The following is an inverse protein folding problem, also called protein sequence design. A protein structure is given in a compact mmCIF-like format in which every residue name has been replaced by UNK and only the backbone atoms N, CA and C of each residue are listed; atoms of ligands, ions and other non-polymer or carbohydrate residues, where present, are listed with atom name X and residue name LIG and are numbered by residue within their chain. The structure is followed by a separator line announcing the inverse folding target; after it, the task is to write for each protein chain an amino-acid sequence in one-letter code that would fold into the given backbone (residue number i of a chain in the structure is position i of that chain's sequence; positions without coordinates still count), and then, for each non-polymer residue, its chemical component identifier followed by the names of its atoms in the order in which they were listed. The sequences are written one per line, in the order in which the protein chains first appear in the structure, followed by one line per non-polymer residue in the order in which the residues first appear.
data_IF_486352232035
#
_entry.id   IF_486352232035
#
_cell.length_a   1.000
_cell.length_b   1.000
_cell.length_c   1.000
_cell.angle_alpha   90.00
_cell.angle_beta   90.00
_cell.angle_gamma   90.00
#
_symmetry.space_group_name_H-M   'P 1'
#
loop_
_entity.id
_entity.type
_entity.pdbx_description
1 polymer ?
#
# COMPACT_ATOMS: atom_id res chain seq x y z
N UNK A 1 19.39 1.40 6.26
CA UNK A 1 20.38 -0.33 7.05
C UNK A 1 19.89 -1.14 7.73
N UNK A 2 18.63 -1.25 8.13
CA UNK A 2 18.55 -2.16 8.52
C UNK A 2 19.38 -2.89 10.45
N UNK A 3 19.80 -2.03 10.50
CA UNK A 3 20.74 -1.92 11.59
C UNK A 3 20.12 -0.72 12.98
N UNK A 4 20.10 -1.54 13.83
CA UNK A 4 19.77 -0.52 14.92
C UNK A 4 20.28 0.71 15.30
N UNK A 5 19.98 1.92 15.87
CA UNK A 5 20.61 3.20 15.62
C UNK A 5 20.74 3.20 16.97
N UNK A 6 22.08 2.84 17.54
CA UNK A 6 21.97 3.20 19.10
C UNK A 6 22.24 5.10 19.63
N UNK A 7 22.81 5.38 18.59
CA UNK A 7 22.72 7.05 19.21
C UNK A 7 21.20 7.45 19.47
N UNK A 8 20.48 6.98 18.74
CA UNK A 8 18.77 7.63 18.66
C UNK A 8 18.20 6.84 20.15
N UNK A 9 18.59 5.93 20.15
CA UNK A 9 18.39 4.99 21.17
C UNK A 9 18.69 5.96 22.69
N UNK A 10 20.03 6.53 22.80
CA UNK A 10 20.77 6.92 23.43
C UNK A 10 20.55 8.48 23.92
N UNK A 11 20.72 8.97 22.56
CA UNK A 11 19.36 10.34 23.00
C UNK A 11 17.98 10.18 23.64
N UNK A 12 17.84 9.09 23.49
CA UNK A 12 16.21 8.63 24.41
C UNK A 12 16.27 8.15 25.82
N UNK A 13 17.56 8.08 25.80
CA UNK A 13 17.86 7.74 27.32
C UNK A 13 17.31 6.17 27.13
N UNK A 14 17.35 5.38 26.54
CA UNK A 14 17.07 4.19 26.52
C UNK A 14 18.28 3.08 25.73
N UNK A 15 17.69 2.01 26.68
CA UNK A 15 19.28 1.03 26.30
C UNK A 15 18.71 0.34 25.64
N UNK A 16 19.66 0.04 24.56
CA UNK A 16 19.14 -1.14 23.25
C UNK A 16 18.47 -2.33 23.74
N UNK A 17 18.93 -3.14 25.14
CA UNK A 17 18.25 -3.86 25.58
C UNK A 17 16.50 -4.30 25.52
N UNK A 18 16.18 -2.99 25.90
CA UNK A 18 15.00 -2.72 25.35
C UNK A 18 14.14 -3.18 24.00
N UNK A 19 14.96 -3.49 22.98
CA UNK A 19 14.32 -3.78 21.91
C UNK A 19 14.13 -5.44 21.64
N UNK A 20 13.28 -5.75 21.20
CA UNK A 20 13.23 -7.25 21.00
C UNK A 20 14.22 -7.68 20.12
N UNK A 21 14.59 -9.52 20.14
CA UNK A 21 15.34 -10.04 19.34
C UNK A 21 14.55 -9.92 17.73
N UNK A 22 15.33 -9.30 17.08
CA UNK A 22 15.01 -9.15 15.41
C UNK A 22 14.85 -10.52 14.81
N UNK A 23 13.75 -10.62 13.94
CA UNK A 23 13.52 -12.53 13.52
C UNK A 23 12.87 -11.68 11.65
N UNK A 24 13.53 -12.23 10.88
CA UNK A 24 12.64 -12.30 9.87
C UNK A 24 11.82 -12.45 9.81
N UNK A 25 11.01 -11.77 8.73
CA UNK A 25 9.35 -12.69 8.70
C UNK A 25 9.66 -13.67 8.00
N UNK A 26 8.30 -14.54 8.61
CA UNK A 26 8.32 -15.88 8.22
C UNK A 26 8.69 -16.79 9.43
N UNK A 27 9.92 -16.41 10.04
CA UNK A 27 10.31 -17.43 11.27
C UNK A 27 9.12 -17.23 12.35
N UNK A 28 9.03 -18.67 13.10
CA UNK A 28 8.51 -18.96 13.81
C UNK A 28 8.95 -18.17 15.13
N UNK A 29 7.91 -17.24 16.27
CA UNK A 29 7.84 -16.76 16.81
C UNK A 29 7.26 -17.72 18.40
N UNK A 30 6.84 -18.40 18.39
CA UNK A 30 6.00 -19.43 19.33
C UNK A 30 5.43 -20.16 18.70
N UNK A 31 4.17 -20.38 19.72
CA UNK A 31 3.34 -21.16 19.44
C UNK A 31 2.10 -20.70 19.92
N UNK A 32 0.97 -20.56 20.33
CA UNK A 32 -0.65 -20.22 20.76
C UNK A 32 -0.51 -21.11 22.06
N UNK A 33 -0.76 -21.03 23.30
CA UNK A 33 -0.74 -21.55 24.48
C UNK A 33 -2.41 -21.78 24.70
N UNK A 34 -2.51 -23.15 24.98
CA UNK A 34 -4.26 -23.35 25.53
C UNK A 34 -4.37 -22.93 27.02
N UNK A 35 -4.81 -21.59 26.77
CA UNK A 35 -5.29 -20.15 27.80
C UNK A 35 -6.82 -19.99 27.89
N UNK A 36 -7.39 -20.89 27.11
CA UNK A 36 -9.27 -20.92 27.73
C UNK A 36 -9.75 -19.64 26.65
N UNK A 37 -9.66 -18.73 25.98
CA UNK A 37 -10.06 -17.52 25.13
C UNK A 37 -10.20 -17.86 23.69
N UNK A 38 -9.27 -18.90 23.32
CA UNK A 38 -9.12 -19.62 21.86
C UNK A 38 -9.13 -21.04 21.77
N UNK A 39 -9.52 -21.84 22.28
CA UNK A 39 -9.30 -23.23 22.36
C UNK A 39 -9.20 -23.91 20.87
N UNK A 40 -9.72 -23.61 19.80
CA UNK A 40 -9.64 -24.04 18.68
C UNK A 40 -8.12 -23.74 18.01
N UNK A 41 -7.52 -22.84 18.49
CA UNK A 41 -6.09 -22.26 17.85
C UNK A 41 -5.09 -22.80 18.98
N UNK A 42 -5.64 -23.36 19.45
CA UNK A 42 -4.17 -23.81 20.61
C UNK A 42 -3.30 -24.53 19.63
N UNK A 43 -1.78 -24.42 19.71
CA UNK A 43 -0.52 -25.04 19.03
C UNK A 43 -0.71 -24.95 17.79
N UNK A 44 -1.33 -23.49 17.26
CA UNK A 44 -0.78 -22.11 15.95
C UNK A 44 0.09 -21.79 16.17
N UNK A 45 0.73 -21.56 14.92
CA UNK A 45 2.48 -20.90 15.17
C UNK A 45 1.94 -19.51 15.15
N UNK A 46 2.59 -18.95 15.65
CA UNK A 46 3.18 -17.28 15.81
C UNK A 46 4.00 -16.88 14.76
N UNK A 47 4.11 -16.08 13.85
CA UNK A 47 5.14 -15.88 13.13
C UNK A 47 5.05 -14.03 12.91
N UNK A 48 6.92 -13.73 12.79
CA UNK A 48 6.85 -12.36 12.67
C UNK A 48 6.34 -12.26 11.07
N UNK A 49 5.74 -11.52 10.65
CA UNK A 49 5.04 -11.06 9.21
C UNK A 49 5.59 -9.91 8.76
N UNK A 50 6.10 -8.95 10.07
CA UNK A 50 6.28 -7.01 9.32
C UNK A 50 5.29 -6.29 9.37
N UNK A 51 5.74 -5.12 8.66
CA UNK A 51 5.57 -3.80 8.41
C UNK A 51 3.48 -4.31 7.64
N UNK A 52 2.39 -4.05 8.14
CA UNK A 52 1.37 -3.73 7.06
C UNK A 52 1.38 -4.16 5.61
N UNK A 53 1.75 -2.92 5.25
CA UNK A 53 2.24 -2.60 3.79
C UNK A 53 3.03 -3.90 2.79
N UNK A 54 4.13 -4.19 2.84
CA UNK A 54 4.87 -4.67 2.72
C UNK A 54 4.19 -6.22 2.99
N UNK A 55 3.68 -6.60 4.04
CA UNK A 55 2.44 -7.44 4.53
C UNK A 55 2.17 -7.67 3.32
N UNK A 56 0.82 -7.11 3.09
CA UNK A 56 -0.39 -6.69 2.13
C UNK A 56 0.46 -7.24 0.59
N UNK A 57 1.26 -6.16 0.27
CA UNK A 57 1.82 -6.86 -0.89
C UNK A 57 2.48 -8.48 -1.23
N UNK A 58 2.89 -8.78 -0.37
CA UNK A 58 3.39 -10.30 -0.37
C UNK A 58 1.52 -10.87 -0.10
N UNK A 59 0.48 -10.76 0.29
CA UNK A 59 -1.00 -11.05 0.16
C UNK A 59 -1.49 -10.80 -1.04
N UNK A 60 -1.43 -10.29 -1.66
CA UNK A 60 -1.47 -10.35 -3.48
C UNK A 60 -0.52 -10.39 -4.47
N UNK A 61 0.45 -11.21 -3.65
CA UNK A 61 1.62 -12.05 -5.06
C UNK A 61 2.39 -10.76 -5.59
N UNK A 62 2.66 -9.26 -5.01
CA UNK A 62 3.34 -8.79 -5.59
C UNK A 62 4.67 -8.55 -4.82
N UNK A 63 5.42 -9.42 -5.15
CA UNK A 63 6.35 -9.92 -4.47
C UNK A 63 8.20 -9.79 -5.24
N UNK A 64 7.62 -9.83 -6.11
CA UNK A 64 9.26 -9.26 -7.65
C UNK A 64 9.71 -8.14 -7.25
N UNK A 65 10.84 -8.62 -7.36
CA UNK A 65 12.33 -7.39 -7.88
C UNK A 65 11.22 -6.27 -8.89
N UNK A 66 10.92 -4.44 -8.73
CA UNK A 66 10.45 -4.43 -9.51
C UNK A 66 8.89 -4.21 -9.72
N UNK A 67 8.23 -4.82 -9.08
CA UNK A 67 6.60 -4.24 -8.49
C UNK A 67 6.42 -3.68 -8.29
N UNK A 68 4.97 -3.09 -7.91
CA UNK A 68 4.57 -1.80 -7.56
C UNK A 68 3.35 -2.50 -6.86
N UNK A 69 3.05 -2.12 -5.70
CA UNK A 69 1.85 -3.04 -4.91
C UNK A 69 1.38 -1.45 -4.65
N UNK A 70 0.29 -0.95 -4.82
CA UNK A 70 -0.77 0.21 -4.69
C UNK A 70 -1.76 -0.01 -3.80
N UNK A 71 -1.64 0.29 -2.24
CA UNK A 71 -2.71 -0.21 -1.22
C UNK A 71 -3.67 1.34 -1.50
N UNK A 72 -5.00 1.04 -1.65
CA UNK A 72 -5.93 1.97 -1.90
C UNK A 72 -7.15 1.79 -1.16
N UNK A 73 -6.70 2.31 0.37
CA UNK A 73 -7.31 2.29 1.50
C UNK A 73 -7.43 3.92 1.90
N UNK A 74 -7.56 4.00 3.34
CA UNK A 74 -7.36 5.30 4.01
C UNK A 74 -7.06 6.50 3.42
N UNK A 75 -5.38 5.95 3.06
CA UNK A 75 -3.90 6.25 2.89
C UNK A 75 -4.36 5.50 1.19
N UNK A 76 -3.60 6.08 0.34
CA UNK A 76 -3.87 5.46 -1.15
C UNK A 76 -1.92 5.04 -0.81
N UNK A 77 -1.33 4.18 -0.66
CA UNK A 77 0.43 3.64 -0.53
C UNK A 77 0.72 3.04 -1.81
N UNK A 78 1.93 3.97 -2.50
CA UNK A 78 2.56 3.35 -3.31
C UNK A 78 3.49 2.80 -2.63
N UNK A 79 4.15 1.55 -2.86
CA UNK A 79 5.05 0.22 -2.48
C UNK A 79 5.51 -0.45 -3.61
N UNK A 80 7.02 0.08 -3.70
CA UNK A 80 7.45 -0.31 -4.91
C UNK A 80 8.87 -0.97 -4.18
N UNK A 81 8.74 -2.52 -4.62
CA UNK A 81 10.18 -3.31 -4.12
C UNK A 81 10.98 -2.97 -4.94
N UNK A 82 12.48 -3.15 -4.33
CA UNK A 82 13.52 -2.95 -5.50
C UNK A 82 14.51 -3.93 -5.17
N UNK A 83 15.27 -4.44 -5.78
CA UNK A 83 16.84 -5.35 -5.58
C UNK A 83 17.12 -4.68 -4.36
N UNK A 84 17.87 -5.45 -3.43
CA UNK A 84 19.68 -4.83 -2.49
C UNK A 84 18.84 -3.66 -1.89
N UNK A 85 20.00 -2.49 -2.10
CA UNK A 85 19.62 -1.18 -1.68
C UNK A 85 20.11 -0.45 -2.43
N UNK A 86 19.69 0.66 -2.21
CA UNK A 86 20.25 2.27 -2.88
C UNK A 86 21.57 2.48 -2.66
N UNK A 87 22.43 3.25 -3.40
CA UNK A 87 23.23 3.57 -2.89
C UNK A 87 23.11 5.30 -2.27
N UNK A 88 24.05 5.86 -1.65
CA UNK A 88 23.40 6.99 -0.28
C UNK A 88 22.62 8.01 -1.29
N UNK A 89 23.52 8.65 -2.38
CA UNK A 89 23.24 9.62 -2.97
C UNK A 89 21.50 9.27 -4.06
N UNK A 90 21.44 8.18 -3.93
CA UNK A 90 19.79 7.70 -4.66
C UNK A 90 18.88 7.67 -3.57
N UNK A 91 19.44 7.27 -2.22
CA UNK A 91 18.51 7.36 -1.18
C UNK A 91 18.44 8.59 -0.71
N UNK A 92 19.02 9.58 -0.66
CA UNK A 92 18.93 10.77 -0.68
C UNK A 92 17.70 11.62 -1.20
N UNK A 93 17.81 11.30 -2.54
CA UNK A 93 17.39 11.27 -4.03
C UNK A 93 15.51 11.46 -3.77
N UNK A 94 15.52 9.78 -2.76
CA UNK A 94 14.50 9.38 -2.74
C UNK A 94 13.53 9.90 -1.41
N UNK A 95 14.42 10.39 -0.64
CA UNK A 95 13.61 10.88 0.43
C UNK A 95 13.42 12.41 0.06
N UNK A 96 14.57 13.27 -0.66
CA UNK A 96 13.89 14.07 -1.10
C UNK A 96 12.17 14.34 -1.85
N UNK A 97 12.45 13.17 -2.80
CA UNK A 97 10.91 13.52 -3.34
C UNK A 97 9.57 12.31 -2.74
N UNK A 98 9.89 12.58 -1.32
CA UNK A 98 9.06 12.44 -0.17
C UNK A 98 8.47 10.41 -0.22
N UNK A 99 9.54 9.94 -0.63
CA UNK A 99 9.50 8.56 -0.20
C UNK A 99 10.12 7.74 0.82
N UNK A 100 9.97 7.32 1.34
CA UNK A 100 10.56 6.25 2.81
C UNK A 100 11.01 5.32 2.36
N UNK A 101 12.24 4.95 2.59
CA UNK A 101 13.44 3.66 2.23
C UNK A 101 13.03 2.52 3.23
N UNK A 102 12.80 1.12 3.40
CA UNK A 102 13.05 0.23 4.50
C UNK A 102 13.51 -0.87 3.95
N UNK A 103 13.24 -1.87 4.53
CA UNK A 103 13.85 -3.24 4.38
C UNK A 103 12.52 -3.54 3.87
N UNK A 104 12.18 -4.85 2.84
CA UNK A 104 11.03 -5.79 2.94
C UNK A 104 10.87 -6.59 3.86
N UNK A 105 9.84 -7.61 3.75
CA UNK A 105 9.90 -8.59 4.46
C UNK A 105 10.38 -9.84 3.60
N UNK A 106 10.28 -9.77 2.37
CA UNK A 106 11.21 -10.33 1.74
C UNK A 106 13.11 -10.34 1.65
N UNK A 107 13.86 -11.36 1.84
CA UNK A 107 15.30 -10.93 1.94
C UNK A 107 15.93 -10.48 0.84
N UNK A 108 17.13 -9.51 0.64
CA UNK A 108 17.34 -9.19 -0.34
C UNK A 108 16.81 -8.32 -0.27
N UNK A 109 15.45 -7.48 -0.52
CA UNK A 109 14.51 -6.55 -1.13
C UNK A 109 14.40 -5.62 -0.15
N UNK A 110 14.39 -4.09 -1.26
CA UNK A 110 14.46 -2.91 -0.04
C UNK A 110 13.08 -2.31 -0.88
N UNK A 111 12.26 -1.76 0.43
CA UNK A 111 10.99 -1.19 -0.12
C UNK A 111 11.06 0.31 -0.31
N UNK A 112 10.52 0.83 -1.18
CA UNK A 112 10.11 2.42 -1.78
C UNK A 112 8.39 2.28 -0.62
N UNK A 113 8.22 3.36 0.15
CA UNK A 113 7.09 3.78 0.63
C UNK A 113 6.77 5.29 -0.11
N UNK A 114 5.52 5.37 -0.57
CA UNK A 114 5.02 6.88 -0.47
C UNK A 114 3.75 6.64 -0.32
N UNK A 115 3.09 7.78 0.56
CA UNK A 115 1.28 7.51 0.89
C UNK A 115 1.15 9.09 0.47
N UNK A 116 -0.21 8.94 -0.13
CA UNK A 116 -1.36 10.33 -0.53
C UNK A 116 -2.00 10.15 0.48
N UNK A 117 -2.79 11.05 1.37
CA UNK A 117 -3.77 10.50 1.83
C UNK A 117 -5.26 10.50 0.91
N UNK A 118 -5.15 10.03 -0.42
CA UNK A 118 -6.31 10.13 -1.64
C UNK A 118 -7.75 9.05 -1.04
N UNK A 119 -7.44 8.27 -0.26
CA UNK A 119 -8.63 7.75 0.02
C UNK A 119 -9.29 8.62 1.41
N UNK A 120 -8.92 9.27 2.16
CA UNK A 120 -9.55 10.00 2.85
C UNK A 120 -10.21 11.50 2.38
N UNK A 121 -9.80 12.02 1.45
CA UNK A 121 -9.74 13.02 0.08
C UNK A 121 -11.16 12.74 -0.49
N UNK A 122 -10.93 10.80 -0.79
CA UNK A 122 -12.52 10.46 -1.46
C UNK A 122 -13.34 10.40 -0.62
N UNK A 123 -13.67 10.13 0.48
CA UNK A 123 -14.22 9.69 1.96
C UNK A 123 -15.14 11.28 1.98
N UNK A 124 -14.31 12.34 1.90
CA UNK A 124 -14.72 13.61 2.50
C UNK A 124 -16.21 14.02 1.21
N UNK A 125 -14.82 14.00 -0.18
CA UNK A 125 -16.13 14.62 -1.21
C UNK A 125 -17.11 13.04 -1.39
N UNK A 126 -17.33 12.19 -1.34
CA UNK A 126 -18.45 11.21 -0.88
C UNK A 126 -19.65 11.92 -0.09
N UNK A 127 -18.94 12.56 1.20
CA UNK A 127 -19.84 12.69 2.18
C UNK A 127 -20.55 14.55 1.70
N UNK A 128 -19.77 14.98 1.37
CA UNK A 128 -19.96 16.58 0.49
C UNK A 128 -21.22 16.46 -0.44
N UNK A 129 -21.37 14.74 -1.08
CA UNK A 129 -22.03 14.43 -2.10
C UNK A 129 -23.39 13.86 -1.73
N UNK A 130 -23.50 13.61 -0.60
CA UNK A 130 -24.58 12.93 0.32
C UNK A 130 -24.53 11.19 -0.39
N UNK A 131 -23.14 10.92 -0.66
CA UNK A 131 -22.74 9.19 -1.24
C UNK A 131 -22.03 8.62 -0.58
N UNK A 132 -22.00 8.82 0.62
CA UNK A 132 -21.20 7.66 1.31
C UNK A 132 -21.75 6.13 1.69
N UNK A 133 -22.97 5.82 1.36
CA UNK A 133 -24.43 4.80 1.47
C UNK A 133 -24.10 4.59 0.09
N UNK A 134 -24.90 2.75 0.34
CA UNK A 134 -25.35 2.68 -1.18
C UNK A 134 -27.29 3.09 -0.80
N UNK A 135 -28.14 2.60 -1.90
CA UNK A 135 -26.87 2.78 -3.15
C UNK A 135 -26.60 4.30 -3.95
N UNK A 136 -26.65 5.24 -3.19
CA UNK A 136 -26.09 6.39 -4.05
C UNK A 136 -24.74 6.30 -4.46
N UNK A 137 -23.90 5.63 -3.89
CA UNK A 137 -22.30 5.83 -3.69
C UNK A 137 -21.98 4.89 -4.94
N UNK A 138 -22.89 3.76 -5.26
CA UNK A 138 -22.87 3.05 -6.72
C UNK A 138 -23.50 3.79 -7.99
N UNK A 139 -24.60 4.71 -7.86
CA UNK A 139 -24.96 5.15 -8.74
C UNK A 139 -24.04 6.58 -9.20
N UNK A 140 -23.66 7.08 -8.28
CA UNK A 140 -22.56 7.84 -8.62
C UNK A 140 -21.28 7.80 -9.01
N UNK A 141 -20.56 6.27 -8.78
CA UNK A 141 -19.79 5.60 -9.46
C UNK A 141 -20.01 5.67 -10.91
N UNK A 142 -20.97 4.81 -11.59
CA UNK A 142 -21.37 4.41 -12.36
C UNK A 142 -21.99 5.99 -13.74
N UNK A 143 -22.34 6.60 -13.19
CA UNK A 143 -22.78 7.83 -13.17
C UNK A 143 -21.58 8.75 -13.87
N UNK A 144 -20.38 8.84 -13.14
CA UNK A 144 -19.00 9.13 -13.20
C UNK A 144 -18.39 8.33 -14.33
N UNK A 145 -18.36 7.00 -14.83
CA UNK A 145 -17.90 6.32 -16.24
C UNK A 145 -17.96 7.07 -17.05
N UNK A 146 -19.25 7.86 -17.27
CA UNK A 146 -20.00 8.75 -18.71
C UNK A 146 -19.03 10.15 -18.80
N UNK A 147 -18.35 10.66 -17.80
CA UNK A 147 -17.71 11.89 -17.61
C UNK A 147 -16.97 11.90 -18.80
N UNK A 148 -16.40 12.63 -19.53
CA UNK A 148 -15.45 12.98 -20.81
C UNK A 148 -14.76 14.36 -20.01
N UNK A 149 -14.57 15.47 -20.72
CA UNK A 149 -13.07 16.39 -20.01
C UNK A 149 -13.95 16.85 -18.82
N UNK A 150 -13.37 17.41 -17.79
CA UNK A 150 -13.53 18.33 -16.88
C UNK A 150 -13.94 19.85 -17.44
N UNK A 151 -15.02 20.64 -16.46
CA UNK A 151 -15.02 22.02 -16.73
C UNK A 151 -13.31 22.78 -16.33
N UNK A 152 -13.23 23.55 -17.44
CA UNK A 152 -11.89 24.38 -16.63
C UNK A 152 -12.09 24.80 -15.68
N UNK A 153 -13.66 25.15 -15.31
CA UNK A 153 -13.94 25.78 -13.55
C UNK A 153 -14.02 25.27 -12.75
N UNK A 154 -13.88 23.84 -13.12
CA UNK A 154 -13.92 22.55 -11.41
C UNK A 154 -12.62 22.28 -11.47
N UNK A 155 -11.99 22.70 -10.02
CA UNK A 155 -10.72 21.63 -9.54
C UNK A 155 -11.12 21.06 -8.19
N UNK A 156 -10.41 20.08 -7.76
CA UNK A 156 -9.95 19.47 -6.63
C UNK A 156 -8.86 19.80 -6.36
N UNK A 157 -8.58 20.39 -5.03
CA UNK A 157 -6.96 20.46 -4.15
C UNK A 157 -7.58 20.07 -2.98
N UNK A 158 -5.75 19.39 -2.44
CA UNK A 158 -5.58 19.61 -1.53
C UNK A 158 -4.31 19.44 -0.94
N UNK A 159 -4.15 19.29 0.67
CA UNK A 159 -2.22 19.93 1.10
C UNK A 159 -2.26 18.23 0.90
N UNK A 160 -1.31 18.00 -0.29
CA UNK A 160 -0.94 16.65 -0.78
C UNK A 160 -0.77 15.63 0.16
N UNK A 161 0.16 15.98 1.68
CA UNK A 161 0.84 15.18 2.30
C UNK A 161 0.04 15.38 4.01
N UNK A 162 -0.62 16.12 4.14
CA UNK A 162 -1.25 16.20 5.78
C UNK A 162 -2.63 16.07 5.22
N UNK A 163 -3.32 15.96 4.30
CA UNK A 163 -4.40 16.59 3.92
C UNK A 163 -5.46 16.73 4.69
N UNK A 164 -5.52 17.61 5.78
CA UNK A 164 -6.93 18.19 6.71
C UNK A 164 -7.73 18.60 5.97
N UNK A 165 -7.62 19.35 4.21
CA UNK A 165 -8.77 19.99 3.91
C UNK A 165 -8.42 19.28 2.46
N UNK A 166 -9.84 19.87 2.09
CA UNK A 166 -10.35 18.82 0.50
C UNK A 166 -11.09 20.91 0.24
N UNK A 167 -10.22 21.41 -0.92
CA UNK A 167 -10.71 21.90 -1.47
C UNK A 167 -11.56 21.95 -3.08
N UNK A 168 -12.52 22.61 -3.02
CA UNK A 168 -13.27 21.88 -4.39
C UNK A 168 -13.37 23.87 -4.52
N UNK A 169 -12.87 23.98 -5.86
CA UNK A 169 -13.56 25.10 -6.76
C UNK A 169 -14.40 24.87 -7.49
N UNK A 170 -15.59 25.66 -8.20
CA UNK A 170 -16.37 25.13 -8.93
C UNK A 170 -17.08 26.56 -9.57
N UNK A 171 -16.91 26.74 -10.81
CA UNK A 171 -17.15 28.44 -11.26
C UNK A 171 -18.75 27.83 -12.13
N UNK A 172 -18.45 27.08 -12.33
CA UNK A 172 -19.98 27.39 -13.37
C UNK A 172 -20.76 25.86 -12.81
N UNK A 173 -22.09 25.44 -13.25
CA UNK A 173 -22.38 24.33 -12.57
C UNK A 173 -22.15 23.17 -12.94
N UNK A 174 -21.68 22.02 -12.10
CA UNK A 174 -21.07 20.38 -11.91
C UNK A 174 -21.70 19.70 -11.28
N UNK A 175 -22.21 18.24 -11.99
CA UNK A 175 -22.83 17.62 -11.28
C UNK A 175 -22.02 17.21 -10.14
N UNK A 176 -22.27 16.14 -9.80
CA UNK A 176 -21.98 14.92 -8.60
C UNK A 176 -20.92 14.35 -9.08
N UNK A 177 -21.66 13.77 -9.99
CA UNK A 177 -20.49 12.68 -10.89
C UNK A 177 -19.43 13.44 -11.61
N UNK A 178 -19.37 14.51 -12.02
CA UNK A 178 -18.60 15.61 -12.31
C UNK A 178 -17.54 15.80 -11.75
N UNK A 179 -17.87 15.98 -10.09
CA UNK A 179 -17.14 16.84 -9.28
C UNK A 179 -16.33 15.32 -8.51
N UNK A 180 -17.16 14.54 -8.59
CA UNK A 180 -16.46 13.07 -8.36
C UNK A 180 -15.68 12.72 -9.31
N UNK A 181 -15.73 12.40 -10.43
CA UNK A 181 -14.58 12.66 -11.33
C UNK A 181 -12.92 13.36 -10.97
N UNK A 182 -13.68 14.41 -11.15
CA UNK A 182 -12.43 15.62 -10.48
C UNK A 182 -11.97 15.07 -9.29
N UNK A 183 -12.48 14.66 -8.24
CA UNK A 183 -11.60 14.14 -7.20
C UNK A 183 -10.84 12.53 -7.16
N UNK A 184 -11.48 11.53 -8.15
CA UNK A 184 -10.82 10.53 -8.55
C UNK A 184 -9.73 10.81 -9.44
N UNK A 185 -10.20 11.58 -10.32
CA UNK A 185 -8.36 11.97 -10.89
C UNK A 185 -7.17 13.20 -10.15
N UNK A 186 -7.84 13.85 -9.49
CA UNK A 186 -7.11 14.27 -9.03
C UNK A 186 -5.84 13.53 -7.96
N UNK A 187 -6.72 12.60 -7.31
CA UNK A 187 -5.83 11.49 -6.34
C UNK A 187 -4.83 10.36 -7.40
N UNK A 188 -5.64 10.16 -8.42
CA UNK A 188 -4.91 9.30 -9.78
C UNK A 188 -3.71 9.89 -9.55
N UNK A 189 -3.95 11.05 -10.22
CA UNK A 189 -2.54 12.67 -10.61
C UNK A 189 -1.24 12.21 -9.32
N UNK A 190 -2.12 12.74 -8.09
CA UNK A 190 -0.78 12.48 -7.34
C UNK A 190 -0.05 11.69 -7.30
N UNK A 191 -0.77 9.96 -7.69
CA UNK A 191 0.02 8.98 -7.68
C UNK A 191 1.15 8.99 -9.11
N UNK A 192 0.75 9.37 -9.70
CA UNK A 192 1.48 9.51 -11.05
C UNK A 192 2.65 10.65 -10.66
N UNK A 193 2.26 11.74 -10.24
CA UNK A 193 3.47 12.28 -9.75
C UNK A 193 4.54 11.42 -9.18
N UNK A 194 4.32 10.63 -7.87
CA UNK A 194 4.72 10.30 -7.15
C UNK A 194 5.83 9.16 -7.82
N UNK A 195 4.93 8.70 -8.96
CA UNK A 195 5.67 7.38 -9.54
C UNK A 195 6.58 7.32 -10.24
N UNK A 196 6.15 8.79 -11.18
CA UNK A 196 7.70 9.41 -11.71
C UNK A 196 8.67 10.34 -11.63
N UNK A 197 8.73 10.52 -10.42
CA UNK A 197 10.39 11.06 -9.46
C UNK A 197 10.81 9.70 -8.99
N UNK A 198 9.75 8.64 -8.67
CA UNK A 198 10.53 7.63 -8.37
C UNK A 198 11.65 6.40 -9.40
N UNK A 199 10.56 6.71 -10.22
CA UNK A 199 11.09 5.62 -11.44
C UNK A 199 12.85 6.48 -12.40
N UNK A 200 12.74 7.40 -11.83
CA UNK A 200 14.09 8.24 -12.37
C UNK A 200 15.07 7.97 -11.70
N UNK A 201 14.78 6.96 -10.07
CA UNK A 201 16.02 6.48 -9.44
C UNK A 201 15.37 4.84 -9.55
N UNK A 202 15.00 4.22 -9.55
CA UNK A 202 14.60 3.50 -9.64
C UNK A 202 14.38 2.56 -10.58
N UNK A 203 14.34 2.67 -11.97
CA UNK A 203 13.64 2.41 -12.93
C UNK A 203 11.88 2.37 -13.16
N UNK A 204 11.56 2.09 -13.92
CA UNK A 204 10.10 2.06 -14.36
C UNK A 204 9.64 -0.08 -13.88
N UNK A 205 8.76 0.54 -12.83
CA UNK A 205 7.92 -1.07 -12.55
C UNK A 205 7.80 -1.73 -13.60
N UNK A 206 7.54 -3.43 -13.76
CA UNK A 206 7.25 -4.12 -14.68
C UNK A 206 5.90 -4.11 -14.39
N UNK A 207 5.23 -4.30 -12.96
CA UNK A 207 3.69 -5.07 -13.10
C UNK A 207 3.97 -4.71 -11.46
N UNK A 208 2.18 -4.01 -12.04
CA UNK A 208 1.72 -2.99 -10.70
C UNK A 208 0.24 -3.78 -10.21
N UNK A 209 -0.03 -3.99 -8.76
CA UNK A 209 -0.78 -4.65 -8.38
C UNK A 209 -1.63 -3.52 -7.06
N UNK A 210 -2.85 -3.14 -7.25
CA UNK A 210 -3.97 -2.69 -6.60
C UNK A 210 -4.72 -3.23 -5.40
N UNK A 211 -4.75 -2.77 -4.39
CA UNK A 211 -6.03 -3.27 -3.72
C UNK A 211 -6.88 -2.69 -2.85
N UNK A 212 -7.58 -2.91 -1.97
CA UNK A 212 -8.02 -2.41 -0.76
C UNK A 212 -9.10 -1.45 -1.35
N UNK A 213 -10.32 -1.00 -0.13
CA UNK A 213 -11.79 -0.87 -0.50
C UNK A 213 -12.12 0.27 -1.32
N UNK A 214 -11.23 1.09 -1.88
CA UNK A 214 -11.09 1.82 -3.07
C UNK A 214 -11.31 1.85 -4.54
N UNK A 215 -11.26 0.14 -4.73
CA UNK A 215 -10.72 -0.38 -5.90
C UNK A 215 -11.78 -1.19 -5.97
N UNK A 216 -13.09 -1.26 -5.48
CA UNK A 216 -14.24 -1.81 -5.45
C UNK A 216 -15.42 -0.77 -6.38
N UNK A 217 -14.89 0.26 -6.46
CA UNK A 217 -15.06 1.62 -7.43
C UNK A 217 -14.79 1.71 -8.88
N UNK A 218 -15.63 1.28 -10.16
CA UNK A 218 -15.07 1.69 -11.06
C UNK A 218 -14.08 2.36 -11.74
N UNK A 219 -14.68 3.55 -11.49
CA UNK A 219 -14.26 5.31 -11.92
C UNK A 219 -12.99 5.59 -10.75
N UNK A 220 -12.38 4.69 -9.67
CA UNK A 220 -11.48 4.78 -9.25
C UNK A 220 -10.15 3.68 -10.27
N UNK A 221 -11.42 2.63 -10.40
CA UNK A 221 -9.92 1.74 -11.66
C UNK A 221 -9.73 2.20 -12.53
N UNK A 222 -10.33 2.45 -13.50
CA UNK A 222 -10.46 3.53 -14.47
C UNK A 222 -9.23 4.89 -14.60
N UNK A 223 -9.16 5.74 -13.49
CA UNK A 223 -8.34 7.05 -13.44
C UNK A 223 -7.27 6.21 -12.94
N UNK A 224 -7.13 5.19 -12.16
CA UNK A 224 -6.04 4.51 -11.76
C UNK A 224 -5.05 3.90 -12.89
N UNK A 225 -5.92 2.84 -13.53
CA UNK A 225 -5.36 2.71 -14.77
C UNK A 225 -4.77 3.83 -15.89
N UNK A 226 -5.60 4.46 -15.86
CA UNK A 226 -4.91 5.81 -16.78
C UNK A 226 -3.16 6.27 -16.44
N UNK A 227 -2.99 6.07 -15.22
CA UNK A 227 -1.48 6.64 -15.00
C UNK A 227 -0.79 5.67 -14.29
N UNK A 228 -1.41 4.59 -14.55
CA UNK A 228 -0.01 3.72 -13.18
C UNK A 228 -0.47 2.70 -14.76
N UNK A 229 0.82 1.94 -15.22
CA UNK A 229 1.02 1.26 -16.06
C UNK A 229 1.15 -0.48 -15.52
N UNK A 230 0.99 -1.21 -16.48
CA UNK A 230 0.90 -2.41 -16.17
C UNK A 230 0.07 -2.69 -14.75
N UNK A 231 -0.93 -2.17 -14.80
CA UNK A 231 -1.92 -1.84 -13.29
C UNK A 231 -3.00 -2.99 -13.53
N UNK A 232 -3.06 -4.04 -12.41
CA UNK A 232 -3.84 -4.86 -12.29
C UNK A 232 -4.62 -5.39 -10.65
N UNK A 233 -6.08 -5.39 -10.98
CA UNK A 233 -6.81 -5.12 -9.37
C UNK A 233 -6.87 -6.54 -9.01
N UNK A 234 -6.14 -6.54 -7.47
CA UNK A 234 -6.06 -7.73 -6.76
C UNK A 234 -8.29 -8.20 -6.53
N UNK A 235 -8.33 -9.70 -6.55
CA UNK A 235 -9.63 -9.96 -5.73
C UNK A 235 -9.66 -9.86 -4.29
N UNK A 236 -8.34 -10.45 -3.64
CA UNK A 236 -8.21 -10.33 -2.59
C UNK A 236 -8.93 -8.99 -1.67
N UNK A 237 -9.78 -9.07 -0.88
CA UNK A 237 -10.77 -8.42 0.10
C UNK A 237 -9.70 -7.58 1.27
N UNK A 238 -8.69 -9.20 1.77
CA UNK A 238 -8.18 -8.38 3.51
C UNK A 238 -6.66 -9.06 2.36
N UNK A 239 -5.74 -7.89 2.19
CA UNK A 239 -4.33 -8.37 1.12
C UNK A 239 -3.20 -8.85 2.61
N UNK A 240 -3.77 -7.71 3.84
CA UNK A 240 -2.72 -7.72 5.09
C UNK A 240 -2.79 -9.29 5.76
N UNK A 241 -4.23 -9.74 5.99
CA UNK A 241 -4.77 -11.17 6.30
C UNK A 241 -4.29 -12.49 5.45
N UNK A 242 -4.41 -12.29 3.90
CA UNK A 242 -3.92 -13.20 3.85
C UNK A 242 -2.05 -13.51 3.19
N UNK A 243 -1.43 -11.95 3.49
CA UNK A 243 -0.09 -11.74 3.63
C UNK A 243 0.38 -12.50 4.70
N UNK A 244 -0.05 -12.22 6.35
CA UNK A 244 0.34 -12.73 7.45
C UNK A 244 -0.56 -13.97 7.55
N UNK A 245 -1.60 -14.87 6.61
CA UNK A 245 -1.42 -16.13 6.77
C UNK A 245 -0.35 -17.02 6.02
N UNK A 246 0.41 -16.14 4.80
CA UNK A 246 1.18 -17.20 3.72
C UNK A 246 2.26 -17.26 4.38
N UNK A 247 2.86 -16.08 5.17
CA UNK A 247 3.82 -16.00 6.05
C UNK A 247 3.74 -17.11 7.29
N UNK A 248 2.91 -17.31 8.12
CA UNK A 248 2.44 -18.34 9.16
C UNK A 248 2.37 -19.78 8.66
N UNK A 249 2.02 -19.97 7.20
CA UNK A 249 2.15 -21.05 6.24
C UNK A 249 3.58 -21.67 6.25
N UNK A 250 4.35 -20.73 5.47
CA UNK A 250 5.73 -20.69 5.62
C UNK A 250 6.66 -21.05 6.38
N UNK A 251 6.40 -20.53 7.55
CA UNK A 251 6.76 -20.59 9.22
C UNK A 251 6.45 -22.62 9.79
N UNK A 252 5.36 -22.73 9.10
CA UNK A 252 4.84 -23.68 9.81
C UNK A 252 5.43 -25.21 8.61
N UNK A 253 5.58 -24.64 7.92
CA UNK A 253 6.61 -25.58 6.69
C UNK A 253 7.98 -26.10 7.49
N UNK A 254 8.21 -25.66 8.28
CA UNK A 254 9.88 -25.72 8.53
C UNK A 254 10.81 -25.59 8.07
N UNK A 255 11.91 -26.41 8.40
CA UNK A 255 13.34 -26.10 8.06
C UNK A 255 13.36 -26.52 6.56
N UNK A 256 12.90 -27.47 6.13
CA UNK A 256 12.78 -28.01 5.03
C UNK A 256 12.14 -26.72 3.82
N UNK A 257 12.02 -25.91 4.09
CA UNK A 257 11.56 -24.89 3.18
C UNK A 257 12.76 -23.63 3.48
N UNK A 258 13.24 -23.80 4.64
CA UNK A 258 14.47 -22.18 4.65
C UNK A 258 15.44 -22.55 3.49
N UNK A 259 15.33 -23.41 2.52
CA UNK A 259 15.90 -24.19 1.22
C UNK A 259 14.94 -23.39 0.37
N UNK A 260 13.79 -23.11 0.75
CA UNK A 260 12.94 -22.64 -0.32
C UNK A 260 12.86 -21.04 -0.76
N UNK A 261 12.92 -20.25 -1.73
CA UNK A 261 12.19 -19.02 -1.68
C UNK A 261 11.70 -18.68 -1.44
N UNK A 262 11.49 -17.40 -0.11
CA UNK A 262 10.32 -17.74 0.48
C UNK A 262 9.51 -16.43 -1.03
N UNK A 263 9.61 -15.69 -1.96
CA UNK A 263 9.24 -15.41 -3.04
C UNK A 263 8.40 -16.35 -4.02
N UNK A 264 9.11 -17.70 -3.67
CA UNK A 264 8.42 -18.71 -4.84
C UNK A 264 7.37 -18.79 -4.15
N UNK A 265 7.83 -19.61 -2.50
CA UNK A 265 6.28 -20.04 -2.15
C UNK A 265 5.22 -19.19 -2.07
N UNK A 266 5.16 -17.84 -2.02
CA UNK A 266 4.38 -17.02 -2.08
C UNK A 266 3.84 -16.83 -3.18
N UNK A 267 4.41 -16.81 -4.38
CA UNK A 267 4.22 -16.72 -6.09
C UNK A 267 3.02 -18.47 -6.17
N UNK A 268 3.52 -19.26 -5.52
CA UNK A 268 2.88 -20.83 -5.63
C UNK A 268 1.39 -20.38 -4.65
N UNK A 269 1.18 -19.90 -3.93
CA UNK A 269 -0.12 -19.46 -2.77
C UNK A 269 -0.87 -18.20 -3.08
N UNK A 270 -0.76 -17.61 -4.51
CA UNK A 270 -1.31 -16.57 -4.74
C UNK A 270 -1.99 -16.94 -6.31
N UNK A 271 -1.85 -18.00 -6.89
CA UNK A 271 -2.32 -18.16 -7.67
C UNK A 271 -4.05 -18.90 -7.92
#
# INVERSE_FOLDING_TARGET
TGQVWPQALAAAGLPVRILPEERPAGCPAGFLRHDGVVSCAAGAVLTVAGHDHPVAAVGVGAVGADELFNSSGTADVLARSIPGTLPEAERQQVVTAGWSLGRHVLPGTSLLLAGISGGLLLRRVLAALGAEAEPARSMLDHASLSVGDLPAGLSVSGDGRTQDNVVLRIQDAASPATIWTAAVRYTAEAARLLLTDIEKVAGPHRRAVAAGGWTQMASVRVAKSAVIDALSFSPVVQPGVTGAALLASYALAGPDLASRDLAGFIREGTQ
#
